data_IF_956157127617
#
_entry.id   IF_956157127617
#
_cell.length_a   1.000
_cell.length_b   1.000
_cell.length_c   1.000
_cell.angle_alpha   90.00
_cell.angle_beta   90.00
_cell.angle_gamma   90.00
#
_symmetry.space_group_name_H-M   'P 1'
#
loop_
_entity.id
_entity.type
_entity.pdbx_description
1 polymer ?
#
# COMPACT_ATOMS: atom_id res chain seq x y z
N UNK A 1 10.29 17.74 13.05
CA UNK A 1 9.26 16.75 12.50
C UNK A 1 9.39 17.56 10.84
N UNK A 2 10.03 17.37 10.25
CA UNK A 2 9.88 17.62 8.28
C UNK A 2 8.22 17.41 7.63
N UNK A 3 7.49 18.55 7.91
CA UNK A 3 6.09 18.34 7.44
C UNK A 3 6.64 17.54 6.03
N UNK A 4 4.91 16.94 5.75
CA UNK A 4 5.16 16.33 4.27
C UNK A 4 4.74 17.73 3.52
N UNK A 5 5.25 17.46 2.58
CA UNK A 5 5.03 18.45 0.99
C UNK A 5 3.75 17.90 0.19
N UNK A 6 3.47 18.67 0.16
CA UNK A 6 2.27 18.64 -0.94
C UNK A 6 2.12 18.17 -2.54
N UNK A 7 3.88 17.18 -2.77
CA UNK A 7 4.02 16.42 -3.33
C UNK A 7 4.46 14.72 -2.86
N UNK A 8 4.59 14.88 -1.46
CA UNK A 8 4.72 13.31 -1.11
C UNK A 8 4.23 11.91 -1.10
N UNK A 9 3.96 10.98 -1.86
CA UNK A 9 3.32 10.30 -2.35
C UNK A 9 3.89 8.43 -1.32
N UNK A 10 3.33 7.94 -1.07
CA UNK A 10 3.48 6.49 0.34
C UNK A 10 3.30 5.75 -0.93
N UNK A 11 4.06 4.85 -0.73
CA UNK A 11 4.07 3.28 -1.84
C UNK A 11 4.06 2.50 -1.10
N UNK A 12 2.96 1.53 -0.81
CA UNK A 12 3.22 0.36 0.14
C UNK A 12 3.15 -1.18 -0.70
N UNK A 13 3.59 -2.37 -0.35
CA UNK A 13 3.55 -3.55 -0.48
C UNK A 13 3.32 -4.73 0.14
N UNK A 14 2.45 -5.27 -0.31
CA UNK A 14 2.08 -6.94 0.02
C UNK A 14 2.32 -7.32 -0.70
N UNK A 15 3.24 -8.60 -0.54
CA UNK A 15 3.64 -9.80 -1.14
C UNK A 15 4.05 -10.91 -0.51
N UNK A 16 4.04 -12.28 -1.41
CA UNK A 16 5.10 -12.91 -0.79
C UNK A 16 6.08 -13.76 -2.14
N UNK A 17 5.92 -13.46 -2.98
CA UNK A 17 7.13 -13.84 -4.47
C UNK A 17 7.48 -12.56 -4.93
N UNK A 18 7.14 -11.21 -4.59
CA UNK A 18 8.24 -10.08 -5.25
C UNK A 18 7.55 -9.02 -6.40
N UNK A 19 6.62 -9.83 -6.81
CA UNK A 19 5.76 -9.33 -7.89
C UNK A 19 4.84 -7.91 -7.21
N UNK A 20 4.61 -7.89 -6.50
CA UNK A 20 3.90 -6.59 -5.91
C UNK A 20 4.95 -5.60 -5.27
N UNK A 21 5.91 -5.72 -4.80
CA UNK A 21 7.16 -4.93 -4.77
C UNK A 21 7.94 -4.62 -6.13
N UNK A 22 8.24 -5.05 -7.15
CA UNK A 22 8.53 -5.06 -8.01
C UNK A 22 7.45 -3.92 -8.71
N UNK A 23 6.24 -3.77 -8.64
CA UNK A 23 5.47 -3.12 -9.35
C UNK A 23 5.29 -2.13 -8.63
N UNK A 24 5.74 -1.96 -7.50
CA UNK A 24 5.25 -0.86 -6.39
C UNK A 24 6.50 -0.20 -6.48
N UNK A 25 7.85 -0.94 -7.01
CA UNK A 25 9.11 -0.02 -7.31
C UNK A 25 9.12 0.53 -8.72
N UNK A 26 8.64 -0.05 -9.95
CA UNK A 26 8.08 0.73 -11.13
C UNK A 26 7.39 1.72 -11.12
N UNK A 27 6.18 2.08 -10.05
CA UNK A 27 5.12 2.96 -9.96
C UNK A 27 5.75 4.14 -9.28
N UNK A 28 6.61 3.74 -7.93
CA UNK A 28 7.91 5.14 -7.44
C UNK A 28 8.34 5.42 -8.34
N UNK A 29 9.33 4.91 -9.15
CA UNK A 29 9.87 5.18 -10.79
C UNK A 29 9.63 6.05 -11.39
N UNK A 30 7.70 5.63 -11.95
CA UNK A 30 7.34 6.34 -12.43
C UNK A 30 6.50 8.00 -12.33
N UNK A 31 6.30 7.58 -11.11
CA UNK A 31 5.43 9.15 -10.25
C UNK A 31 6.72 10.07 -10.07
N UNK A 32 8.08 9.54 -10.05
CA UNK A 32 9.36 10.84 -10.21
C UNK A 32 9.19 11.66 -11.28
N UNK A 33 8.67 10.70 -12.19
CA UNK A 33 8.55 11.53 -13.60
C UNK A 33 7.49 12.81 -13.61
N UNK A 34 6.04 12.61 -12.76
CA UNK A 34 5.80 13.61 -12.69
C UNK A 34 5.65 14.39 -11.40
N UNK A 35 7.23 14.75 -10.59
CA UNK A 35 7.08 15.61 -9.74
C UNK A 35 6.57 14.60 -8.34
N UNK A 36 6.62 13.77 -7.98
CA UNK A 36 5.94 13.10 -6.83
C UNK A 36 7.17 12.56 -5.87
N UNK A 37 7.28 13.09 -4.63
CA UNK A 37 8.35 12.15 -4.23
C UNK A 37 8.24 11.32 -3.61
N UNK A 38 8.44 9.93 -3.86
CA UNK A 38 7.51 8.83 -3.34
C UNK A 38 8.38 7.76 -2.50
N UNK A 39 7.52 7.35 -1.59
CA UNK A 39 8.25 6.50 -0.14
C UNK A 39 7.86 5.19 -0.66
N UNK A 40 8.70 4.19 -1.18
CA UNK A 40 8.16 2.41 -1.11
C UNK A 40 8.37 2.02 0.50
N UNK A 41 7.48 1.42 0.85
CA UNK A 41 7.81 0.60 1.96
C UNK A 41 7.03 -0.51 1.92
N UNK A 42 7.70 -1.66 2.44
CA UNK A 42 7.03 -3.02 2.82
C UNK A 42 5.56 -2.48 3.91
N UNK A 43 4.71 -3.23 3.22
CA UNK A 43 3.62 -3.52 4.46
C UNK A 43 4.06 -3.72 5.93
N UNK A 44 4.76 -4.54 6.43
CA UNK A 44 5.60 -4.95 7.50
C UNK A 44 6.74 -3.95 8.47
N UNK A 45 7.22 -3.15 7.91
CA UNK A 45 7.47 -1.78 8.21
C UNK A 45 6.71 -0.64 8.13
N UNK A 46 5.39 -0.75 8.10
CA UNK A 46 4.62 0.49 7.90
C UNK A 46 3.16 0.38 9.20
N UNK A 47 3.15 1.63 9.92
CA UNK A 47 1.56 1.35 11.17
C UNK A 47 0.24 2.23 10.14
N UNK A 48 -0.88 1.78 10.82
CA UNK A 48 -1.96 2.57 10.64
C UNK A 48 -1.85 3.59 10.31
N UNK A 49 -1.13 4.15 11.31
CA UNK A 49 -0.65 5.31 11.77
C UNK A 49 0.25 6.39 11.04
N UNK A 50 1.05 5.72 10.17
CA UNK A 50 1.94 6.69 8.70
C UNK A 50 0.86 6.65 8.00
N UNK A 51 -0.24 5.55 7.52
CA UNK A 51 -1.03 5.43 6.53
C UNK A 51 -1.95 6.80 6.63
N UNK A 52 -2.36 6.52 7.61
CA UNK A 52 -3.72 7.71 8.20
C UNK A 52 -2.93 9.31 8.09
N UNK A 53 -1.81 9.28 8.31
CA UNK A 53 -0.69 10.73 8.52
C UNK A 53 -0.53 11.00 7.34
N UNK A 54 -0.52 10.24 6.22
CA UNK A 54 -0.69 10.40 5.04
C UNK A 54 -1.79 11.14 4.04
N UNK A 55 -0.83 11.59 3.17
CA UNK A 55 -2.12 12.67 1.96
C UNK A 55 -2.32 11.93 0.52
N UNK A 56 -1.09 11.01 0.52
CA UNK A 56 -1.49 10.08 -0.82
C UNK A 56 -0.59 8.60 -0.62
N UNK A 57 -1.75 8.10 -0.97
CA UNK A 57 -1.10 6.40 -0.55
C UNK A 57 -1.11 5.27 -1.38
N UNK A 58 -0.14 4.60 -2.23
CA UNK A 58 -0.85 3.46 -3.17
C UNK A 58 -0.53 2.42 -2.26
N UNK A 59 -1.68 1.32 -2.51
CA UNK A 59 -1.61 0.15 -1.82
C UNK A 59 -1.64 -0.66 -3.37
N UNK A 60 0.18 -1.38 -3.47
CA UNK A 60 -0.06 -2.71 -4.18
C UNK A 60 0.41 -3.93 -3.38
N UNK A 61 -0.70 -4.59 -3.88
CA UNK A 61 -0.96 -5.95 -2.53
C UNK A 61 -0.98 -7.02 -3.71
N UNK A 62 -0.80 -8.18 -3.46
CA UNK A 62 -1.48 -9.48 -4.24
C UNK A 62 -2.02 -9.93 -3.39
N UNK A 63 -3.59 -10.72 -3.72
CA UNK A 63 -4.05 -11.83 -3.26
C UNK A 63 -3.31 -13.12 -3.24
N UNK A 64 -3.72 -14.22 -1.65
CA UNK A 64 -3.26 -15.50 -1.56
C UNK A 64 -3.99 -16.59 -0.91
N UNK A 65 -3.95 -17.69 -1.08
CA UNK A 65 -4.48 -18.73 -0.51
C UNK A 65 -6.39 -18.65 -1.39
N UNK A 66 -6.72 -18.62 0.06
CA UNK A 66 -8.39 -18.49 -0.35
C UNK A 66 -8.27 -17.22 -0.06
N UNK A 67 -7.67 -16.06 -1.05
CA UNK A 67 -8.78 -14.59 -0.82
C UNK A 67 -7.96 -13.60 -0.23
N UNK A 68 -6.83 -14.54 1.12
CA UNK A 68 -6.26 -14.22 1.70
C UNK A 68 -5.04 -12.40 1.63
N UNK A 69 -4.88 -11.52 2.26
CA UNK A 69 -4.00 -10.72 2.40
C UNK A 69 -1.72 -11.65 2.30
N UNK A 70 -1.11 -11.15 1.69
CA UNK A 70 0.00 -12.05 2.19
C UNK A 70 0.82 -11.62 3.61
N UNK A 71 1.41 -12.31 4.12
CA UNK A 71 2.13 -12.41 5.95
C UNK A 71 2.66 -11.16 5.49
N UNK A 72 3.32 -10.60 4.76
CA UNK A 72 3.91 -9.01 5.38
C UNK A 72 2.61 -8.03 5.45
N UNK A 73 1.71 -8.44 4.85
CA UNK A 73 0.58 -7.17 4.95
C UNK A 73 -0.44 -7.27 6.39
N UNK A 74 -0.02 -8.85 7.26
CA UNK A 74 -1.38 -9.20 7.49
C UNK A 74 -1.36 -8.20 8.65
N UNK A 75 0.12 -7.86 9.66
CA UNK A 75 -0.91 -6.92 10.75
C UNK A 75 -1.14 -5.69 10.32
N UNK A 76 -0.96 -5.01 8.90
CA UNK A 76 -1.40 -3.61 8.73
C UNK A 76 -2.93 -3.86 8.38
N UNK A 77 -3.54 -4.97 8.02
CA UNK A 77 -4.51 -5.77 7.62
C UNK A 77 -5.70 -5.38 8.43
N UNK A 78 -5.07 -6.35 9.87
CA UNK A 78 -5.63 -6.43 10.85
C UNK A 78 -5.86 -5.16 11.92
N UNK A 79 -4.65 -4.14 11.55
CA UNK A 79 -5.15 -2.76 11.78
C UNK A 79 -6.23 -2.24 11.32
N UNK A 80 -6.21 -2.08 10.23
CA UNK A 80 -6.96 -1.30 9.55
C UNK A 80 -8.22 -1.90 9.60
N UNK A 81 -8.67 -3.34 9.53
CA UNK A 81 -10.48 -3.97 9.67
C UNK A 81 -10.65 -3.85 11.52
N UNK A 82 -9.73 -3.33 11.74
CA UNK A 82 -10.24 -3.13 13.32
C UNK A 82 -10.18 -1.60 14.22
N UNK A 83 -9.83 -0.77 12.86
CA UNK A 83 -10.17 0.64 13.11
C UNK A 83 -11.47 1.37 13.23
N UNK A 84 -11.57 2.81 13.17
CA UNK A 84 -12.78 3.24 12.67
C UNK A 84 -12.86 3.44 11.50
N UNK A 85 -14.10 3.97 11.05
CA UNK A 85 -14.54 4.22 9.36
C UNK A 85 -14.29 5.81 9.07
N UNK A 86 -13.00 6.48 10.11
CA UNK A 86 -12.33 7.54 9.39
C UNK A 86 -10.99 7.76 9.64
N UNK A 87 -10.58 6.21 10.01
CA UNK A 87 -9.24 6.22 10.17
C UNK A 87 -8.12 6.84 8.94
N UNK A 88 -8.76 6.48 7.93
CA UNK A 88 -8.02 7.29 6.58
C UNK A 88 -8.56 8.49 5.88
N UNK A 89 -9.39 9.27 6.91
CA UNK A 89 -10.24 10.61 6.53
C UNK A 89 -8.87 11.54 5.96
N UNK A 90 -9.44 11.92 4.61
CA UNK A 90 -8.41 13.26 4.30
C UNK A 90 -7.07 12.38 3.47
N UNK A 91 -7.17 11.17 3.63
CA UNK A 91 -5.99 10.08 2.47
C UNK A 91 -6.67 10.32 1.62
N UNK A 92 -5.74 10.53 0.32
CA UNK A 92 -6.01 10.22 -1.44
C UNK A 92 -5.26 9.07 -1.73
N UNK A 93 -5.92 7.68 -1.90
CA UNK A 93 -5.68 6.29 -1.96
C UNK A 93 -5.88 6.16 -3.27
N UNK A 94 -5.06 4.74 -3.92
CA UNK A 94 -5.41 3.89 -4.73
C UNK A 94 -4.89 2.93 -4.91
N UNK A 95 -5.55 1.49 -4.84
CA UNK A 95 -5.37 -0.06 -4.96
C UNK A 95 -4.58 -0.39 -5.99
N UNK A 96 -3.79 -1.05 -5.98
CA UNK A 96 -2.92 -1.67 -7.60
C UNK A 96 -2.99 -3.52 -6.72
N UNK A 97 -4.39 -4.10 -7.38
CA UNK A 97 -4.68 -5.79 -6.63
C UNK A 97 -4.10 -6.57 -7.68
N UNK A 98 -3.11 -7.64 -7.21
CA UNK A 98 -2.78 -8.41 -8.18
C UNK A 98 -3.41 -9.57 -8.05
N UNK A 99 -3.86 -10.61 -8.61
CA UNK A 99 -4.48 -11.84 -8.68
C UNK A 99 -4.06 -12.97 -9.67
N UNK A 100 -4.85 -13.56 -10.16
CA UNK A 100 -4.87 -14.41 -10.92
C UNK A 100 -6.61 -15.22 -11.14
N UNK A 101 -7.26 -15.06 -12.11
CA UNK A 101 -8.47 -15.14 -12.59
C UNK A 101 -8.77 -16.48 -12.40
N UNK A 102 -7.98 -17.62 -12.55
CA UNK A 102 -8.06 -18.74 -12.74
C UNK A 102 -8.09 -19.33 -10.68
N UNK A 103 -7.93 -18.26 -9.83
CA UNK A 103 -8.50 -18.56 -8.47
C UNK A 103 -10.04 -18.44 -8.26
N UNK A 104 -10.80 -19.35 -7.06
CA UNK A 104 -12.20 -18.54 -6.74
C UNK A 104 -12.43 -17.43 -6.52
N UNK A 105 -11.22 -16.75 -5.53
CA UNK A 105 -11.28 -15.46 -4.97
C UNK A 105 -11.00 -14.14 -5.90
N UNK A 106 -10.96 -15.10 -7.27
CA UNK A 106 -10.43 -13.38 -7.83
C UNK A 106 -11.68 -12.15 -8.07
#
# INVERSE_FOLDING_TARGET
MKGMSARDLLLIFGTETGNAEELAEDVGHLSRNLDFNPKVMDMEDISLQDISSSKRLIVVCSTWGEGEQPVNAQDLYNSVEGSDDHCLEGVNFAVIALGDTAFEFF
#
